data_IF_123158676163
#
_entry.id   IF_123158676163
#
_cell.length_a   1.000
_cell.length_b   1.000
_cell.length_c   1.000
_cell.angle_alpha   90.00
_cell.angle_beta   90.00
_cell.angle_gamma   90.00
#
_symmetry.space_group_name_H-M   'P 1'
#
loop_
_entity.id
_entity.type
_entity.pdbx_description
1 polymer ?
#
# COMPACT_ATOMS: atom_id res chain seq x y z
N UNK A 1 -4.89 36.32 -4.63
CA UNK A 1 -4.12 37.37 -6.40
C UNK A 1 -3.66 38.12 -5.37
N UNK A 2 -4.18 39.15 -4.61
CA UNK A 2 -2.88 40.81 -4.36
C UNK A 2 -2.30 40.06 -3.46
N UNK A 3 -1.62 38.88 -2.72
CA UNK A 3 -0.97 38.53 -2.15
C UNK A 3 0.63 38.21 -2.62
N UNK A 4 0.36 37.56 -4.08
CA UNK A 4 1.15 36.78 -4.66
C UNK A 4 2.09 38.05 -5.86
N UNK A 5 0.90 38.84 -6.40
CA UNK A 5 1.66 40.64 -6.54
C UNK A 5 2.56 40.99 -5.64
N UNK A 6 2.49 40.84 -4.34
CA UNK A 6 3.48 41.55 -3.41
C UNK A 6 4.74 40.75 -3.68
N UNK A 7 4.27 39.05 -3.65
CA UNK A 7 5.71 38.58 -3.68
C UNK A 7 6.76 38.41 -5.07
N UNK A 8 5.90 38.56 -5.92
CA UNK A 8 6.71 39.18 -7.39
C UNK A 8 7.23 40.40 -7.48
N UNK A 9 6.93 41.37 -6.87
CA UNK A 9 7.47 42.98 -6.73
C UNK A 9 8.41 42.87 -5.46
N UNK A 10 8.20 42.25 -4.71
CA UNK A 10 9.78 41.79 -3.93
C UNK A 10 10.58 41.43 -4.30
N UNK A 11 10.76 40.55 -4.91
CA UNK A 11 11.50 39.55 -5.65
C UNK A 11 11.94 40.66 -6.99
N UNK A 12 11.52 40.93 -7.82
CA UNK A 12 12.23 42.11 -8.85
C UNK A 12 12.97 43.11 -8.10
N UNK A 13 12.96 43.40 -6.67
CA UNK A 13 13.50 44.64 -6.09
C UNK A 13 14.93 44.70 -5.88
N UNK A 14 15.13 43.15 -5.55
CA UNK A 14 15.87 42.41 -5.05
C UNK A 14 17.50 42.07 -6.01
N UNK A 15 16.79 41.64 -7.09
CA UNK A 15 17.72 41.22 -8.52
C UNK A 15 18.64 41.81 -9.07
N UNK A 16 17.94 42.88 -9.29
CA UNK A 16 18.89 43.99 -10.10
C UNK A 16 19.15 43.40 -11.61
N UNK A 17 18.04 42.46 -12.40
CA UNK A 17 17.70 42.03 -13.46
C UNK A 17 16.65 41.93 -13.66
N UNK A 18 16.12 42.75 -14.83
CA UNK A 18 14.64 42.95 -15.13
C UNK A 18 14.49 41.84 -15.97
N UNK A 19 13.27 40.76 -15.25
CA UNK A 19 12.52 39.71 -15.68
C UNK A 19 12.16 39.99 -16.82
N UNK A 20 12.19 39.20 -18.08
CA UNK A 20 11.66 39.74 -19.28
C UNK A 20 10.03 39.86 -19.29
N UNK A 21 8.94 40.88 -19.43
CA UNK A 21 7.56 40.76 -19.43
C UNK A 21 6.52 40.21 -20.07
N UNK A 22 7.14 39.09 -20.71
CA UNK A 22 6.72 37.93 -20.93
C UNK A 22 7.05 36.49 -20.12
N UNK A 23 8.03 36.81 -19.41
CA UNK A 23 8.13 35.32 -18.70
C UNK A 23 7.23 35.59 -17.05
N UNK A 24 6.85 36.39 -16.78
CA UNK A 24 6.04 36.89 -15.98
C UNK A 24 4.11 36.17 -16.20
N UNK A 25 3.80 36.55 -17.00
CA UNK A 25 2.62 36.32 -18.05
C UNK A 25 2.57 35.02 -17.77
N UNK A 26 3.46 34.43 -18.30
CA UNK A 26 3.67 32.85 -18.59
C UNK A 26 3.35 31.53 -17.38
N UNK A 27 4.09 32.49 -16.54
CA UNK A 27 4.41 32.02 -14.82
C UNK A 27 3.13 32.15 -14.48
N UNK A 28 2.14 33.36 -14.44
CA UNK A 28 0.92 33.55 -13.96
C UNK A 28 -0.08 32.94 -14.73
N UNK A 29 -0.01 32.60 -15.76
CA UNK A 29 -1.41 31.84 -16.78
C UNK A 29 -1.07 30.76 -16.08
N UNK A 30 0.09 30.02 -16.12
CA UNK A 30 0.75 28.26 -15.53
C UNK A 30 -0.12 28.02 -14.14
N UNK A 31 0.35 29.50 -13.10
CA UNK A 31 -0.12 28.67 -12.03
C UNK A 31 -1.84 29.46 -11.51
N UNK A 32 -2.29 29.99 -12.53
CA UNK A 32 -3.58 30.31 -12.95
C UNK A 32 -4.35 28.70 -13.12
N UNK A 33 -4.15 28.33 -14.61
CA UNK A 33 -4.34 27.42 -15.03
C UNK A 33 -4.59 26.19 -13.93
N UNK A 34 -3.41 25.69 -13.49
CA UNK A 34 -2.99 25.11 -12.69
C UNK A 34 -4.23 24.79 -11.03
N UNK A 35 -4.21 26.27 -10.55
CA UNK A 35 -5.19 26.66 -9.65
C UNK A 35 -6.69 26.12 -9.67
N UNK A 36 -7.02 26.53 -10.78
CA UNK A 36 -8.66 26.62 -11.27
C UNK A 36 -8.59 25.55 -11.54
N UNK A 37 -8.15 24.91 -12.41
CA UNK A 37 -8.21 23.35 -12.35
C UNK A 37 -7.87 22.21 -11.39
N UNK A 38 -7.11 22.59 -10.38
CA UNK A 38 -7.05 21.75 -9.21
C UNK A 38 -8.67 22.15 -7.96
N UNK A 39 -9.28 23.30 -8.19
CA UNK A 39 -10.26 23.65 -7.49
C UNK A 39 -11.44 22.77 -8.13
N UNK A 40 -11.37 22.83 -9.41
CA UNK A 40 -12.10 22.29 -10.39
C UNK A 40 -12.30 20.67 -10.45
N UNK A 41 -11.02 19.87 -9.96
CA UNK A 41 -11.06 18.81 -9.91
C UNK A 41 -11.82 18.14 -8.35
N UNK A 42 -11.35 19.06 -7.47
CA UNK A 42 -11.96 18.99 -6.31
C UNK A 42 -13.10 18.88 -5.85
N UNK A 43 -14.18 19.53 -7.26
CA UNK A 43 -15.24 19.74 -6.60
C UNK A 43 -16.37 18.71 -6.86
N UNK A 44 -15.82 17.78 -7.82
CA UNK A 44 -16.51 16.50 -8.80
C UNK A 44 -16.63 15.09 -8.13
N UNK A 45 -15.26 14.75 -7.38
CA UNK A 45 -14.96 13.85 -6.68
C UNK A 45 -15.22 13.31 -5.28
N UNK A 46 -15.67 12.30 -5.09
CA UNK A 46 -15.80 11.66 -3.45
C UNK A 46 -14.53 12.07 -2.66
N UNK A 47 -14.43 12.38 -1.59
CA UNK A 47 -12.91 12.96 -0.92
C UNK A 47 -11.98 11.78 -0.61
N UNK A 48 -12.61 10.26 -0.62
CA UNK A 48 -11.44 9.58 -0.38
C UNK A 48 -12.27 7.87 -1.21
N UNK A 49 -11.39 7.64 -1.53
CA UNK A 49 -12.59 6.01 -2.44
C UNK A 49 -10.97 4.74 -2.48
N UNK A 50 -9.60 5.33 -2.24
CA UNK A 50 -8.79 3.92 -1.76
C UNK A 50 -9.22 3.28 -0.41
N UNK A 51 -10.12 3.76 0.61
CA UNK A 51 -10.83 3.74 1.63
C UNK A 51 -12.27 2.46 1.32
N UNK A 52 -11.96 1.01 1.18
CA UNK A 52 -13.21 0.23 0.95
C UNK A 52 -14.02 0.44 2.51
N UNK A 53 -15.43 1.36 2.39
CA UNK A 53 -15.96 1.17 3.74
C UNK A 53 -16.41 -0.19 4.02
N UNK A 54 -16.46 -0.34 5.60
CA UNK A 54 -16.78 -1.73 6.24
C UNK A 54 -17.91 -1.03 6.47
N UNK A 55 -18.84 -1.98 5.49
CA UNK A 55 -20.32 -1.89 6.03
C UNK A 55 -20.72 -3.40 6.75
N UNK A 56 -20.80 -2.66 8.39
CA UNK A 56 -21.24 -3.57 9.33
C UNK A 56 -22.68 -4.57 8.90
N UNK A 57 -23.48 -4.15 7.77
CA UNK A 57 -24.23 -5.45 7.60
C UNK A 57 -23.64 -6.33 6.69
N UNK A 58 -22.52 -6.81 6.79
CA UNK A 58 -22.22 -7.38 6.10
C UNK A 58 -21.51 -8.66 7.52
N UNK A 59 -22.16 -10.53 7.36
CA UNK A 59 -21.89 -10.89 8.52
C UNK A 59 -19.76 -11.25 8.51
N UNK A 60 -19.12 -11.09 7.19
CA UNK A 60 -17.81 -11.01 7.24
C UNK A 60 -17.21 -10.19 8.13
N UNK A 61 -17.78 -8.68 7.66
CA UNK A 61 -17.18 -7.40 8.24
C UNK A 61 -17.01 -7.78 9.75
N UNK A 62 -18.67 -8.26 10.41
CA UNK A 62 -18.79 -7.75 11.57
C UNK A 62 -18.18 -9.38 12.96
N UNK A 63 -17.75 -10.75 11.72
CA UNK A 63 -17.12 -11.43 12.09
C UNK A 63 -15.34 -10.91 12.08
N UNK A 64 -15.12 -10.54 11.04
CA UNK A 64 -13.54 -9.85 11.20
C UNK A 64 -12.91 -9.13 12.49
N UNK A 65 -14.14 -8.07 12.63
CA UNK A 65 -14.22 -6.96 13.42
C UNK A 65 -14.05 -7.56 14.97
N UNK A 66 -15.26 -8.62 15.52
CA UNK A 66 -15.03 -9.03 16.57
C UNK A 66 -14.04 -10.43 17.05
N UNK A 67 -13.25 -10.70 15.42
CA UNK A 67 -11.84 -11.63 16.17
C UNK A 67 -10.98 -10.90 16.00
N UNK A 68 -11.01 -10.00 15.28
CA UNK A 68 -9.57 -8.47 15.81
C UNK A 68 -9.77 -7.92 17.33
N UNK A 69 -10.68 -7.98 18.07
CA UNK A 69 -10.87 -6.86 19.11
C UNK A 69 -10.67 -8.13 20.12
N UNK A 70 -11.31 -9.54 20.01
CA UNK A 70 -11.06 -10.85 20.57
C UNK A 70 -9.51 -11.00 21.05
N UNK A 71 -9.03 -11.10 19.67
CA UNK A 71 -7.35 -11.52 19.64
C UNK A 71 -6.67 -10.13 20.12
N UNK A 72 -7.19 -9.00 20.36
CA UNK A 72 -6.44 -8.23 21.18
C UNK A 72 -6.80 -7.64 22.87
N UNK A 73 -8.24 -8.50 22.86
CA UNK A 73 -8.70 -8.54 24.40
C UNK A 73 -7.42 -10.36 24.82
N UNK A 74 -7.51 -11.36 24.13
CA UNK A 74 -6.65 -12.39 24.39
C UNK A 74 -4.94 -12.13 24.88
N UNK A 75 -4.73 -11.15 24.01
CA UNK A 75 -3.00 -10.85 23.96
C UNK A 75 -3.22 -9.69 25.54
N UNK A 76 -3.96 -8.83 25.42
CA UNK A 76 -3.87 -7.85 26.94
C UNK A 76 -3.82 -8.70 27.85
N UNK A 77 -4.81 -10.09 28.01
CA UNK A 77 -5.30 -10.32 29.09
C UNK A 77 -4.16 -11.63 29.52
N UNK A 78 -3.56 -12.34 28.59
CA UNK A 78 -2.22 -12.79 28.36
C UNK A 78 -1.03 -11.95 29.08
N UNK A 79 -0.92 -11.13 28.53
CA UNK A 79 0.46 -10.25 29.08
C UNK A 79 0.46 -9.08 30.12
N UNK A 80 -0.93 -9.04 30.10
CA UNK A 80 -1.04 -7.57 30.79
C UNK A 80 -1.00 -6.55 30.83
N UNK A 81 -0.24 -5.86 28.98
CA UNK A 81 -0.06 -5.01 28.24
C UNK A 81 -1.01 -5.02 27.30
N UNK A 82 -1.56 -3.44 27.04
CA UNK A 82 -2.61 -3.00 26.36
C UNK A 82 -2.15 -2.79 24.56
N UNK A 83 -0.97 -2.72 24.51
CA UNK A 83 -0.03 -2.12 23.78
C UNK A 83 0.16 -3.48 22.60
N UNK A 84 -0.03 -4.57 23.54
CA UNK A 84 0.50 -5.76 23.06
C UNK A 84 -0.98 -6.37 22.55
N UNK A 85 -1.85 -6.32 23.17
CA UNK A 85 -3.61 -6.02 22.50
C UNK A 85 -3.80 -5.38 21.14
N UNK A 86 -3.44 -3.92 21.39
CA UNK A 86 -4.00 -3.42 20.24
C UNK A 86 -3.18 -3.51 19.14
N UNK A 87 -1.81 -4.07 19.44
CA UNK A 87 -0.54 -4.83 18.16
C UNK A 87 -1.54 -5.74 17.67
N UNK A 88 -1.89 -6.94 18.84
CA UNK A 88 -2.91 -8.26 18.30
C UNK A 88 -3.95 -8.22 17.32
N UNK A 89 -4.90 -7.19 17.59
CA UNK A 89 -5.84 -6.72 17.33
C UNK A 89 -5.43 -6.07 15.43
N UNK A 90 -4.39 -5.23 15.92
CA UNK A 90 -4.21 -4.72 14.21
C UNK A 90 -3.45 -5.55 12.95
N UNK A 91 -2.29 -6.33 14.30
CA UNK A 91 -2.03 -7.48 13.70
C UNK A 91 -3.40 -8.42 12.50
N UNK A 92 -3.82 -8.60 13.17
CA UNK A 92 -5.37 -9.80 13.03
C UNK A 92 -5.99 -9.28 11.55
N UNK A 93 -6.69 -7.35 11.90
CA UNK A 93 -7.12 -7.09 10.89
C UNK A 93 -6.48 -6.58 9.62
N UNK A 94 -4.96 -6.52 10.50
CA UNK A 94 -4.68 -6.04 8.76
C UNK A 94 -4.11 -7.16 7.37
N UNK A 95 -3.95 -8.40 8.69
CA UNK A 95 -3.82 -9.59 7.70
C UNK A 95 -5.12 -10.02 6.52
N UNK A 96 -6.10 -9.93 7.02
CA UNK A 96 -7.65 -9.84 6.79
C UNK A 96 -7.60 -8.82 5.60
N UNK A 97 -7.13 -7.60 5.75
CA UNK A 97 -7.75 -7.01 4.92
C UNK A 97 -6.14 -7.27 3.47
N UNK A 98 -4.84 -7.43 3.96
CA UNK A 98 -4.36 -7.74 2.90
C UNK A 98 -4.65 -8.76 1.77
N UNK A 99 -5.28 -10.35 2.73
CA UNK A 99 -5.41 -11.62 1.99
C UNK A 99 -6.56 -11.43 1.38
N UNK A 100 -7.67 -10.09 1.12
CA UNK A 100 -8.84 -10.11 1.00
C UNK A 100 -8.23 -8.91 -0.42
N UNK A 101 -7.06 -8.28 -0.38
CA UNK A 101 -6.53 -7.47 -1.96
C UNK A 101 -5.70 -8.71 -2.64
N UNK A 102 -5.20 -9.96 -1.87
CA UNK A 102 -4.23 -10.58 -2.44
C UNK A 102 -5.06 -11.94 -3.19
N UNK A 103 -6.85 -12.38 -3.14
CA UNK A 103 -7.68 -13.26 -3.13
C UNK A 103 -8.87 -12.58 -2.74
N UNK A 104 -9.22 -11.88 -3.72
CA UNK A 104 -10.92 -11.02 -3.55
C UNK A 104 -11.91 -12.05 -3.64
N UNK A 105 -11.59 -13.06 -5.16
CA UNK A 105 -12.34 -13.78 -5.04
C UNK A 105 -12.95 -14.80 -3.88
N UNK A 106 -11.80 -15.34 -2.74
CA UNK A 106 -12.16 -16.01 -1.36
C UNK A 106 -12.61 -15.61 -0.22
N UNK A 107 -13.31 -14.71 0.23
CA UNK A 107 -13.31 -14.07 1.32
C UNK A 107 -13.18 -15.15 2.79
N UNK A 108 -13.20 -16.27 2.42
CA UNK A 108 -12.67 -17.48 3.31
C UNK A 108 -11.58 -17.28 3.27
N UNK A 109 -10.63 -17.37 2.56
CA UNK A 109 -8.88 -17.19 2.79
C UNK A 109 -8.52 -16.76 3.64
N UNK A 110 -9.44 -14.99 3.38
CA UNK A 110 -8.53 -14.27 4.53
C UNK A 110 -9.18 -14.61 5.87
N UNK A 111 -10.31 -15.55 6.27
CA UNK A 111 -10.21 -15.37 7.58
C UNK A 111 -8.82 -16.38 7.84
N UNK A 112 -8.87 -17.48 7.22
CA UNK A 112 -7.73 -18.22 7.50
C UNK A 112 -6.22 -18.00 7.28
N UNK A 113 -5.97 -16.91 6.80
CA UNK A 113 -4.53 -15.92 7.04
C UNK A 113 -4.94 -15.54 8.72
N UNK A 114 -5.75 -14.45 8.70
CA UNK A 114 -6.18 -13.99 10.24
C UNK A 114 -6.01 -14.95 11.49
N UNK A 115 -6.22 -16.28 11.26
CA UNK A 115 -6.12 -16.93 12.14
C UNK A 115 -4.84 -17.19 12.01
N UNK A 116 -4.27 -17.71 11.00
CA UNK A 116 -2.17 -18.07 10.91
C UNK A 116 -1.46 -17.25 12.14
N UNK A 117 -2.04 -15.47 11.54
CA UNK A 117 -1.25 -14.61 12.14
C UNK A 117 -1.87 -14.78 14.18
N UNK A 118 -2.67 -14.81 13.71
CA UNK A 118 -2.97 -14.99 15.65
C UNK A 118 -2.36 -16.31 16.27
N UNK A 119 -2.40 -17.18 15.59
CA UNK A 119 -1.07 -18.35 16.25
C UNK A 119 0.30 -18.19 16.19
N UNK A 120 0.83 -17.35 15.14
CA UNK A 120 2.13 -17.17 14.81
C UNK A 120 2.84 -15.78 15.56
N UNK A 121 1.62 -14.68 16.18
CA UNK A 121 2.59 -13.55 16.43
C UNK A 121 3.00 -13.72 17.59
N UNK A 122 4.55 -13.11 17.86
CA UNK A 122 5.13 -13.04 18.79
C UNK A 122 4.44 -12.21 19.80
N UNK A 123 4.83 -12.56 21.38
CA UNK A 123 3.55 -11.54 22.49
C UNK A 123 4.59 -10.79 22.56
N UNK A 124 6.20 -10.24 22.33
CA UNK A 124 6.77 -9.18 22.79
C UNK A 124 7.31 -8.47 21.30
N UNK A 125 7.32 -9.11 20.48
CA UNK A 125 7.53 -8.47 18.94
C UNK A 125 6.64 -7.25 18.79
N UNK A 126 7.17 -6.28 18.11
CA UNK A 126 6.52 -4.90 17.90
C UNK A 126 5.96 -4.99 15.96
N UNK A 127 5.00 -4.57 15.73
CA UNK A 127 4.65 -4.49 14.14
C UNK A 127 4.47 -2.88 14.06
N UNK A 128 4.83 -2.75 12.50
CA UNK A 128 4.68 -2.09 11.68
C UNK A 128 3.51 -1.52 10.88
N UNK A 129 2.37 -1.54 11.67
CA UNK A 129 1.45 -0.93 11.51
C UNK A 129 0.79 -0.17 10.55
N UNK A 130 1.58 1.16 10.53
CA UNK A 130 1.48 1.93 9.45
C UNK A 130 2.35 1.52 7.70
N UNK A 131 3.11 0.86 8.48
CA UNK A 131 3.97 0.39 6.98
C UNK A 131 3.03 -0.70 6.59
N UNK A 132 2.25 -1.29 7.32
CA UNK A 132 1.43 -2.79 6.70
C UNK A 132 -0.34 -2.05 5.96
N UNK A 133 -0.24 -0.73 6.51
CA UNK A 133 -1.64 0.09 6.25
C UNK A 133 -1.29 1.06 5.12
N UNK A 134 0.05 1.40 4.40
CA UNK A 134 0.99 1.82 3.30
C UNK A 134 0.63 0.92 2.27
N UNK A 135 1.26 -0.54 2.70
CA UNK A 135 0.81 -1.72 1.27
C UNK A 135 -0.92 -1.67 1.16
N UNK A 136 -0.97 -1.70 1.93
CA UNK A 136 -2.70 -2.07 1.99
C UNK A 136 -3.22 -1.18 1.19
N UNK A 137 -3.02 0.37 0.97
CA UNK A 137 -3.32 1.38 0.45
C UNK A 137 -2.79 0.96 -1.07
N UNK A 138 -1.34 0.47 -1.44
CA UNK A 138 -0.69 0.59 -2.54
C UNK A 138 -1.50 -0.30 -3.09
N UNK A 139 -1.46 -1.44 -2.84
CA UNK A 139 -2.25 -2.57 -3.33
C UNK A 139 -3.44 -2.40 -3.72
N UNK A 140 -4.43 -2.15 -3.36
CA UNK A 140 -5.86 -1.52 -3.57
C UNK A 140 -5.63 -0.28 -4.54
N UNK A 141 -4.47 0.71 -4.96
CA UNK A 141 -4.55 1.76 -5.80
C UNK A 141 -3.95 0.62 -7.05
N UNK A 142 -3.37 -0.46 -7.33
CA UNK A 142 -2.66 -1.59 -8.49
C UNK A 142 -3.73 -2.05 -8.93
N UNK A 143 -4.23 -2.79 -7.70
CA UNK A 143 -5.30 -3.80 -7.91
C UNK A 143 -6.84 -2.84 -8.51
N UNK A 144 -7.29 -1.82 -7.99
CA UNK A 144 -8.34 -1.63 -8.17
C UNK A 144 -9.68 -2.57 -7.50
N UNK A 145 -9.65 -3.50 -6.85
CA UNK A 145 -10.50 -4.01 -6.31
C UNK A 145 -11.96 -3.57 -5.62
N UNK A 146 -11.72 -2.02 -5.31
CA UNK A 146 -12.68 -1.33 -5.19
C UNK A 146 -13.81 -0.84 -6.25
N UNK A 147 -13.36 -1.02 -7.29
CA UNK A 147 -13.75 -0.92 -8.58
C UNK A 147 -13.97 0.69 -8.99
N UNK A 148 -13.83 1.99 -8.00
CA UNK A 148 -13.93 3.18 -7.97
C UNK A 148 -12.71 3.90 -8.88
N UNK A 149 -13.15 4.85 -9.31
CA UNK A 149 -11.79 5.78 -10.02
C UNK A 149 -11.43 6.47 -9.10
N UNK A 150 -10.15 6.16 -9.02
CA UNK A 150 -9.00 7.21 -7.84
C UNK A 150 -9.35 8.62 -8.04
N UNK A 151 -9.86 9.36 -6.83
CA UNK A 151 -9.77 10.56 -6.44
C UNK A 151 -7.95 11.14 -6.39
N UNK A 152 -7.90 12.42 -6.51
CA UNK A 152 -6.92 13.12 -6.30
C UNK A 152 -6.40 12.91 -5.17
N UNK A 153 -6.99 13.04 -4.06
CA UNK A 153 -6.97 13.41 -2.98
C UNK A 153 -6.18 11.76 -2.17
N UNK A 154 -6.98 10.86 -3.05
CA UNK A 154 -6.43 9.33 -2.96
C UNK A 154 -4.92 9.23 -2.90
N UNK A 155 -5.22 9.90 -4.55
CA UNK A 155 -3.33 9.37 -5.08
C UNK A 155 -2.70 10.51 -4.45
N UNK A 156 -2.50 11.81 -3.47
CA UNK A 156 -2.04 12.71 -2.81
C UNK A 156 -1.62 12.27 -1.43
N UNK A 157 -2.64 11.39 -1.07
CA UNK A 157 -2.45 10.69 0.44
C UNK A 157 -1.77 10.09 0.37
N UNK A 158 -1.90 8.66 -0.67
CA UNK A 158 -0.97 7.86 -0.76
C UNK A 158 0.81 8.43 -1.27
N UNK A 159 0.77 9.18 -2.19
CA UNK A 159 2.17 9.85 -2.23
C UNK A 159 2.22 10.23 -1.01
N UNK A 160 2.19 11.01 -0.09
CA UNK A 160 2.63 11.57 1.04
C UNK A 160 2.82 11.14 2.41
N UNK A 161 1.69 9.61 1.84
CA UNK A 161 2.02 8.61 2.92
C UNK A 161 3.24 7.85 2.31
N UNK A 162 3.66 7.29 1.14
CA UNK A 162 4.79 6.97 0.55
C UNK A 162 6.25 7.87 0.95
N UNK A 163 6.14 8.72 1.02
CA UNK A 163 7.03 10.00 1.50
C UNK A 163 7.40 9.94 3.06
N UNK A 164 6.42 9.96 3.66
CA UNK A 164 6.63 9.78 4.95
C UNK A 164 6.86 8.15 5.73
N UNK A 165 6.49 7.36 4.84
CA UNK A 165 7.57 5.90 5.25
C UNK A 165 8.63 5.55 4.88
N UNK A 166 9.39 6.61 3.67
CA UNK A 166 10.09 6.41 3.13
C UNK A 166 11.43 7.21 3.98
N UNK A 167 10.88 8.40 4.38
CA UNK A 167 11.78 8.99 5.35
C UNK A 167 11.85 8.53 6.79
N UNK A 168 10.57 8.26 7.27
CA UNK A 168 10.69 7.56 8.47
C UNK A 168 11.64 6.16 8.86
N UNK A 169 11.57 5.58 7.52
CA UNK A 169 12.75 4.78 7.79
C UNK A 169 13.72 4.86 6.99
N UNK A 170 13.81 6.27 6.62
CA UNK A 170 15.28 6.28 5.83
C UNK A 170 15.73 5.62 4.74
N UNK A 171 14.59 5.07 4.19
CA UNK A 171 14.97 4.13 2.89
C UNK A 171 14.32 4.22 1.58
N UNK A 172 14.93 4.60 0.46
CA UNK A 172 14.59 5.48 -0.83
C UNK A 172 13.54 3.90 -1.45
N UNK A 173 13.57 2.49 -1.03
CA UNK A 173 12.83 2.10 -1.77
C UNK A 173 11.70 1.52 -1.99
N UNK A 174 10.89 2.48 -0.61
CA UNK A 174 9.47 2.90 -0.58
C UNK A 174 8.89 3.76 -1.87
N UNK A 175 9.74 4.63 -2.27
CA UNK A 175 9.59 5.71 -3.89
C UNK A 175 9.86 4.45 -4.83
N UNK A 176 11.22 4.05 -4.54
CA UNK A 176 10.67 2.72 -6.12
C UNK A 176 9.58 2.04 -6.20
N UNK A 177 8.87 1.36 -5.16
CA UNK A 177 7.28 0.29 -5.07
C UNK A 177 6.64 1.28 -5.31
N UNK A 178 6.13 2.66 -4.93
CA UNK A 178 5.39 3.21 -5.53
C UNK A 178 5.79 3.65 -6.85
N UNK A 179 6.88 4.25 -7.28
CA UNK A 179 6.87 4.09 -9.08
C UNK A 179 6.74 2.87 -9.98
N UNK A 180 6.56 1.88 -9.10
CA UNK A 180 6.49 0.73 -10.10
C UNK A 180 4.98 0.26 -9.94
N UNK A 181 4.32 1.23 -8.83
CA UNK A 181 2.83 0.82 -8.66
C UNK A 181 2.15 2.18 -9.48
N UNK A 182 2.96 3.30 -9.70
CA UNK A 182 2.18 4.50 -10.24
C UNK A 182 2.73 3.81 -12.34
N UNK A 183 3.69 3.19 -12.96
CA UNK A 183 3.79 2.77 -13.82
C UNK A 183 2.91 1.54 -14.25
N UNK A 184 2.41 0.80 -13.39
CA UNK A 184 1.51 -0.23 -13.69
C UNK A 184 0.08 0.13 -13.79
N UNK A 185 -0.58 1.40 -13.67
CA UNK A 185 -1.47 2.08 -13.61
C UNK A 185 -1.61 3.15 -14.38
N UNK A 186 -1.07 3.23 -15.56
CA UNK A 186 -1.14 4.40 -16.19
C UNK A 186 -2.27 5.00 -16.53
N UNK A 187 -3.75 4.13 -17.13
CA UNK A 187 -5.07 4.95 -17.50
C UNK A 187 -5.24 5.34 -16.21
N UNK A 188 -5.17 5.80 -14.99
CA UNK A 188 -5.80 6.30 -13.90
C UNK A 188 -5.52 7.93 -14.02
N UNK A 189 -4.54 8.65 -14.61
CA UNK A 189 -3.92 9.94 -14.65
C UNK A 189 -4.78 10.55 -15.68
N UNK A 190 -5.21 12.10 -15.55
CA UNK A 190 -6.39 12.34 -16.61
C UNK A 190 -5.59 12.83 -17.97
N UNK A 191 -4.19 13.02 -18.00
CA UNK A 191 -3.38 13.23 -19.21
C UNK A 191 -1.81 12.72 -18.84
N UNK A 192 -1.25 12.46 -20.27
CA UNK A 192 0.04 12.28 -20.59
C UNK A 192 1.30 13.16 -19.62
N UNK A 193 1.19 14.17 -19.86
CA UNK A 193 2.21 15.09 -19.35
C UNK A 193 2.11 14.66 -17.93
N UNK A 194 1.09 14.85 -17.18
CA UNK A 194 1.17 14.93 -15.64
C UNK A 194 1.07 13.81 -15.30
N UNK A 195 1.42 12.48 -15.96
CA UNK A 195 1.62 11.10 -15.51
C UNK A 195 3.41 11.43 -16.26
N UNK A 196 4.11 11.49 -16.98
CA UNK A 196 5.64 12.04 -17.06
C UNK A 196 5.72 12.76 -16.11
N UNK A 197 5.21 14.11 -15.59
CA UNK A 197 5.87 14.96 -14.49
C UNK A 197 5.57 14.52 -13.43
N UNK A 198 4.76 13.45 -13.15
CA UNK A 198 4.43 12.64 -11.95
C UNK A 198 6.13 11.63 -11.99
N UNK A 199 6.12 11.32 -13.13
CA UNK A 199 7.11 9.87 -12.91
C UNK A 199 8.26 10.64 -12.63
N UNK A 200 8.86 11.65 -13.58
CA UNK A 200 10.37 12.46 -13.37
C UNK A 200 10.00 12.82 -11.99
N UNK A 201 9.67 13.43 -11.21
CA UNK A 201 9.37 13.99 -9.82
C UNK A 201 9.36 13.09 -8.68
N UNK A 202 8.95 11.44 -9.05
CA UNK A 202 9.13 11.02 -8.09
C UNK A 202 10.22 10.06 -8.16
N UNK A 203 11.26 9.76 -9.77
CA UNK A 203 12.41 9.64 -9.85
C UNK A 203 13.66 9.63 -9.60
N UNK A 204 13.16 11.95 -9.19
CA UNK A 204 13.97 12.40 -9.31
C UNK A 204 13.99 12.41 -7.22
N UNK A 205 13.06 12.34 -6.54
CA UNK A 205 12.72 12.02 -5.31
C UNK A 205 13.54 10.83 -4.75
N UNK A 206 13.43 9.56 -5.56
CA UNK A 206 14.03 8.21 -5.46
C UNK A 206 15.61 8.65 -5.27
N UNK A 207 16.13 9.32 -6.42
CA UNK A 207 17.50 9.48 -6.85
C UNK A 207 18.34 10.00 -5.79
N UNK A 208 17.51 11.61 -5.46
CA UNK A 208 17.94 12.35 -4.07
C UNK A 208 18.06 11.65 -2.79
N UNK A 209 16.70 11.09 -2.57
CA UNK A 209 17.04 9.98 -1.23
C UNK A 209 17.82 9.51 -1.41
N UNK A 210 18.28 8.33 -2.28
CA UNK A 210 19.73 7.47 -2.19
C UNK A 210 20.89 8.02 -2.36
N UNK A 211 20.88 9.19 -3.10
CA UNK A 211 21.93 9.85 -2.98
C UNK A 211 22.59 10.05 -1.42
N UNK A 212 21.81 10.52 -0.43
CA UNK A 212 21.47 11.16 0.74
C UNK A 212 21.92 10.06 1.89
N UNK A 213 20.87 8.96 1.77
CA UNK A 213 20.62 7.83 2.99
C UNK A 213 21.88 6.59 2.33
N UNK A 214 21.92 6.48 0.70
CA UNK A 214 22.50 5.35 0.30
C UNK A 214 21.66 4.97 -0.02
N UNK A 215 21.83 3.02 -0.96
CA UNK A 215 21.22 2.41 -1.22
C UNK A 215 21.02 1.33 0.05
N UNK A 216 19.92 0.96 0.66
CA UNK A 216 19.41 -0.18 1.97
C UNK A 216 20.63 -1.26 2.15
N UNK A 217 21.26 -1.24 2.92
CA UNK A 217 22.71 -2.57 2.87
C UNK A 217 21.78 -3.69 2.98
N UNK A 218 21.44 -4.35 2.09
CA UNK A 218 20.64 -5.71 2.24
C UNK A 218 21.77 -6.73 3.91
N UNK A 219 21.14 -6.80 4.57
CA UNK A 219 21.32 -7.44 5.84
C UNK A 219 21.77 -9.23 5.64
N UNK A 220 22.79 -10.20 6.29
CA UNK A 220 22.38 -11.63 5.74
C UNK A 220 21.69 -11.61 6.66
N UNK A 221 20.30 -12.84 5.97
CA UNK A 221 19.43 -13.27 6.82
C UNK A 221 20.31 -13.74 8.07
N UNK A 222 20.02 -13.80 8.96
CA UNK A 222 20.17 -14.62 10.54
C UNK A 222 18.92 -16.14 10.34
N UNK A 223 19.12 -16.63 9.03
CA UNK A 223 18.66 -17.94 9.14
C UNK A 223 17.69 -18.94 10.41
N UNK A 224 18.09 -18.31 11.58
CA UNK A 224 18.01 -18.74 13.25
C UNK A 224 17.30 -18.80 13.55
N UNK A 225 16.01 -17.65 13.21
CA UNK A 225 14.66 -18.09 13.75
C UNK A 225 13.63 -18.33 12.91
N UNK A 226 12.19 -18.64 13.37
CA UNK A 226 11.67 -18.77 12.45
C UNK A 226 10.50 -18.15 11.30
N UNK A 227 10.85 -16.98 11.94
CA UNK A 227 10.17 -15.69 11.25
C UNK A 227 10.75 -15.61 9.53
N UNK A 228 12.15 -15.33 9.61
CA UNK A 228 12.63 -15.50 7.72
C UNK A 228 12.40 -16.76 7.60
N UNK A 229 12.40 -17.78 8.26
CA UNK A 229 12.23 -18.87 7.62
C UNK A 229 10.48 -18.83 6.44
N UNK A 230 9.45 -18.60 7.56
CA UNK A 230 8.40 -18.28 7.05
C UNK A 230 8.23 -17.82 6.09
N UNK A 231 8.69 -16.36 6.22
CA UNK A 231 9.01 -15.26 5.08
C UNK A 231 9.61 -15.63 3.35
N UNK A 232 10.90 -16.49 4.33
CA UNK A 232 11.37 -16.93 2.79
C UNK A 232 10.79 -18.25 1.83
N UNK A 233 9.77 -18.99 2.72
CA UNK A 233 9.22 -20.01 1.90
C UNK A 233 7.98 -19.51 1.38
N UNK A 234 7.41 -18.49 2.35
CA UNK A 234 6.43 -17.65 1.37
C UNK A 234 7.08 -17.04 -0.21
N UNK A 235 7.70 -16.40 -0.05
CA UNK A 235 8.48 -15.90 -1.47
C UNK A 235 8.73 -16.88 -2.20
N UNK A 236 9.22 -17.98 -1.85
CA UNK A 236 9.32 -19.10 -2.91
C UNK A 236 8.22 -19.91 -3.42
N UNK A 237 7.04 -20.15 -2.45
CA UNK A 237 6.18 -21.04 -2.69
C UNK A 237 4.59 -19.83 -3.24
N UNK A 238 4.58 -18.77 -2.81
CA UNK A 238 3.53 -18.08 -3.68
C UNK A 238 3.65 -17.53 -4.88
N UNK A 239 4.68 -17.31 -5.70
CA UNK A 239 4.29 -17.13 -6.92
C UNK A 239 3.81 -18.34 -7.97
N UNK A 240 3.97 -19.73 -7.30
CA UNK A 240 3.13 -21.00 -7.71
C UNK A 240 1.95 -20.85 -7.44
N UNK A 241 1.75 -20.53 -6.16
CA UNK A 241 0.43 -20.33 -5.85
C UNK A 241 -0.79 -19.65 -6.95
N UNK A 242 0.02 -17.95 -6.39
CA UNK A 242 -0.84 -17.27 -7.62
C UNK A 242 -0.98 -17.16 -8.66
N UNK A 243 0.12 -17.73 -9.75
CA UNK A 243 -0.09 -17.87 -10.82
C UNK A 243 -1.91 -19.19 -10.92
N UNK A 244 -1.97 -20.08 -9.93
CA UNK A 244 -3.30 -20.45 -9.96
C UNK A 244 -4.30 -19.58 -9.42
N UNK A 245 -4.19 -18.98 -8.69
CA UNK A 245 -5.30 -17.91 -8.12
C UNK A 245 -5.94 -16.72 -9.08
N UNK A 246 -4.87 -16.51 -9.82
CA UNK A 246 -5.00 -15.38 -10.90
C UNK A 246 -5.99 -16.03 -11.83
N UNK A 247 -5.98 -17.16 -12.18
CA UNK A 247 -6.75 -17.87 -13.22
C UNK A 247 -8.32 -17.62 -12.68
N UNK A 248 -8.91 -17.51 -11.52
CA UNK A 248 -10.43 -18.03 -10.82
C UNK A 248 -10.92 -16.19 -11.97
N UNK A 249 -12.43 -16.24 -12.37
CA UNK A 249 -12.56 -15.29 -12.76
C UNK A 249 -12.96 -14.23 -11.45
N UNK A 250 -12.53 -12.56 -10.74
CA UNK A 250 -13.30 -12.06 -9.91
C UNK A 250 -13.66 -11.04 -10.00
N UNK A 251 -14.93 -10.36 -9.67
CA UNK A 251 -15.33 -9.08 -9.42
C UNK A 251 -14.97 -8.36 -8.60
N UNK A 252 -14.68 -7.03 -9.04
CA UNK A 252 -14.52 -5.90 -7.75
C UNK A 252 -15.70 -5.38 -7.09
N UNK A 253 -16.23 -4.65 -6.12
CA UNK A 253 -16.76 -4.03 -5.08
C UNK A 253 -18.20 -3.82 -5.55
N UNK A 254 -17.84 -3.46 -7.34
CA UNK A 254 -19.01 -2.65 -8.22
C UNK A 254 -19.59 -3.76 -8.85
N UNK A 255 -18.88 -5.07 -8.67
CA UNK A 255 -19.66 -6.48 -9.78
C UNK A 255 -19.07 -6.72 -10.96
N UNK A 256 -18.30 -5.45 -11.44
CA UNK A 256 -17.33 -5.37 -12.58
C UNK A 256 -16.40 -6.53 -12.26
N UNK A 257 -16.21 -7.32 -13.78
CA UNK A 257 -15.11 -7.86 -13.40
C UNK A 257 -13.68 -7.60 -13.50
N UNK A 258 -12.93 -7.74 -12.75
CA UNK A 258 -11.24 -7.00 -12.33
C UNK A 258 -10.29 -8.10 -13.64
N UNK A 259 -9.64 -7.11 -13.83
CA UNK A 259 -8.37 -6.78 -14.94
C UNK A 259 -7.43 -7.26 -14.01
N UNK A 260 -7.41 -9.15 -14.28
CA UNK A 260 -6.08 -10.38 -13.74
C UNK A 260 -4.82 -9.82 -14.02
N UNK A 261 -4.75 -8.64 -15.22
CA UNK A 261 -2.73 -8.58 -14.96
C UNK A 261 -2.77 -7.25 -14.22
N UNK A 262 -4.27 -6.48 -13.47
CA UNK A 262 -3.52 -5.86 -12.46
C UNK A 262 -3.23 -6.54 -11.04
N UNK A 263 -4.69 -7.76 -10.78
CA UNK A 263 -4.33 -8.58 -10.18
C UNK A 263 -2.78 -8.71 -9.76
N UNK A 264 -2.38 -9.44 -10.43
CA UNK A 264 -0.82 -10.36 -10.85
C UNK A 264 0.30 -9.65 -10.46
N UNK A 265 -0.17 -8.14 -11.16
CA UNK A 265 1.01 -6.70 -10.68
C UNK A 265 1.08 -6.71 -9.21
N UNK A 266 -0.30 -6.22 -8.75
CA UNK A 266 0.00 -5.86 -7.53
C UNK A 266 0.55 -7.41 -6.34
N UNK A 267 0.32 -8.21 -6.62
CA UNK A 267 0.74 -9.54 -6.56
C UNK A 267 2.58 -9.20 -5.90
N UNK A 268 3.11 -9.33 -7.71
CA UNK A 268 4.53 -8.79 -7.41
C UNK A 268 5.02 -7.88 -6.78
N UNK A 269 4.24 -6.97 -6.66
CA UNK A 269 4.50 -5.81 -5.92
C UNK A 269 4.44 -6.32 -4.33
N UNK A 270 3.45 -6.94 -3.50
CA UNK A 270 3.56 -7.33 -2.59
C UNK A 270 5.10 -8.59 -2.64
N UNK A 271 4.85 -9.30 -3.27
CA UNK A 271 5.92 -10.32 -3.09
C UNK A 271 7.36 -9.43 -3.03
N UNK A 272 7.85 -8.30 -3.86
CA UNK A 272 8.78 -7.43 -3.84
C UNK A 272 9.10 -6.44 -2.51
N UNK A 273 8.07 -6.23 -1.94
CA UNK A 273 7.34 -5.64 -0.82
C UNK A 273 8.41 -6.74 0.58
N UNK A 274 7.40 -7.61 0.55
CA UNK A 274 7.94 -8.96 1.30
C UNK A 274 9.58 -9.25 1.33
N UNK A 275 9.93 -9.52 0.28
CA UNK A 275 12.02 -10.01 -0.07
C UNK A 275 12.19 -8.73 0.54
N UNK A 276 11.93 -7.16 0.16
CA UNK A 276 12.89 -6.17 0.89
C UNK A 276 12.87 -6.40 2.02
N UNK A 277 11.68 -6.34 3.01
CA UNK A 277 11.31 -6.07 4.73
C UNK A 277 12.42 -7.40 4.78
N UNK A 278 12.12 -8.77 4.56
CA UNK A 278 12.97 -9.92 4.64
C UNK A 278 14.81 -9.53 4.67
N UNK A 279 14.77 -8.62 4.15
CA UNK A 279 16.86 -8.47 4.34
C UNK A 279 16.73 -7.15 4.52
N UNK A 280 15.85 -6.32 5.00
CA UNK A 280 16.23 -4.94 5.91
C UNK A 280 15.94 -4.93 6.94
N UNK A 281 15.72 -6.53 7.64
CA UNK A 281 16.07 -6.37 9.26
C UNK A 281 14.05 -6.01 9.78
N UNK A 282 13.32 -6.33 8.96
CA UNK A 282 12.03 -5.68 9.15
C UNK A 282 11.15 -6.62 10.88
N UNK A 283 10.26 -5.56 11.31
CA UNK A 283 9.83 -6.60 12.64
C UNK A 283 9.26 -7.83 12.21
N UNK A 284 9.57 -9.14 13.58
CA UNK A 284 9.19 -9.79 13.38
C UNK A 284 7.68 -10.42 12.96
N UNK A 285 6.44 -9.60 13.85
CA UNK A 285 5.12 -9.20 13.71
C UNK A 285 4.87 -9.04 12.27
N UNK A 286 5.64 -7.96 11.49
CA UNK A 286 5.51 -7.61 10.51
C UNK A 286 5.64 -8.68 9.50
N UNK A 287 6.85 -9.36 9.47
CA UNK A 287 7.07 -10.32 8.69
C UNK A 287 5.99 -11.58 8.64
N UNK A 288 5.43 -11.97 9.80
CA UNK A 288 4.60 -13.01 10.27
C UNK A 288 2.68 -12.44 9.45
N UNK A 289 2.56 -11.44 9.93
CA UNK A 289 1.45 -10.90 8.78
C UNK A 289 1.66 -10.87 7.44
N UNK A 290 2.34 -10.17 7.00
CA UNK A 290 2.84 -10.09 5.20
C UNK A 290 3.11 -12.06 5.00
N UNK A 291 3.67 -13.11 5.60
CA UNK A 291 3.71 -14.44 5.31
C UNK A 291 2.60 -14.70 5.36
N UNK A 292 1.52 -14.07 6.13
CA UNK A 292 0.45 -15.32 6.68
C UNK A 292 -0.78 -14.76 5.47
N UNK A 293 -0.90 -13.69 5.08
CA UNK A 293 -1.95 -12.94 4.32
C UNK A 293 -1.41 -14.06 2.71
N UNK A 294 -0.50 -13.81 2.41
CA UNK A 294 -0.21 -14.47 1.34
C UNK A 294 -0.38 -16.81 1.41
N UNK A 295 0.17 -17.07 2.98
CA UNK A 295 -0.03 -18.07 2.87
C UNK A 295 -1.81 -18.72 3.19
N UNK A 296 -2.83 -18.10 3.52
CA UNK A 296 -4.36 -17.82 3.58
C UNK A 296 -4.62 -18.11 1.89
N UNK A 297 -4.60 -17.43 0.92
CA UNK A 297 -4.90 -17.98 0.01
C UNK A 297 -4.80 -19.38 -0.63
N UNK A 298 -3.08 -19.74 -0.30
CA UNK A 298 -2.71 -20.87 -0.49
C UNK A 298 -3.42 -22.38 -0.01
N UNK A 299 -3.46 -22.07 1.25
CA UNK A 299 -3.96 -23.43 2.18
C UNK A 299 -5.60 -23.31 1.26
N UNK A 300 -6.19 -22.41 1.12
CA UNK A 300 -7.77 -22.43 0.46
C UNK A 300 -7.36 -22.86 -0.47
N UNK A 301 -6.20 -22.72 -1.30
CA UNK A 301 -6.60 -23.53 -2.64
C UNK A 301 -6.12 -24.91 -2.68
N UNK A 302 -4.90 -25.36 -1.92
CA UNK A 302 -4.71 -26.49 -1.84
C UNK A 302 -6.04 -27.43 -1.32
N UNK A 303 -6.40 -27.02 -0.24
CA UNK A 303 -7.89 -27.83 0.52
C UNK A 303 -8.84 -28.33 -0.57
N UNK A 304 -9.02 -26.94 -2.09
CA UNK A 304 -10.45 -27.30 -3.13
C UNK A 304 -9.69 -28.45 -4.20
N UNK A 305 -8.16 -28.35 -4.18
CA UNK A 305 -7.58 -29.81 -5.21
C UNK A 305 -7.80 -31.08 -4.46
N UNK A 306 -7.59 -31.00 -3.21
CA UNK A 306 -7.65 -32.41 -2.31
C UNK A 306 -9.11 -32.93 -2.30
N UNK A 307 -10.16 -32.01 -2.21
CA UNK A 307 -11.77 -32.28 -2.71
C UNK A 307 -11.92 -33.19 -3.84
N UNK A 308 -11.17 -32.47 -4.96
CA UNK A 308 -11.35 -33.45 -6.00
C UNK A 308 -11.09 -34.72 -6.56
N UNK A 309 -9.87 -35.28 -5.34
CA UNK A 309 -8.92 -36.20 -5.26
C UNK A 309 -9.88 -37.29 -5.09
N UNK A 310 -10.86 -36.75 -4.00
CA UNK A 310 -11.42 -37.99 -3.05
C UNK A 310 -12.75 -38.50 -3.33
#
# INVERSE_FOLDING_TARGET
MTILRSAVHLYSQESNNPIPYWSSTLIEHSICTFTILTINMFRRDPIFTLGRKIDFNYKTNQLITAFAAGSGLLFWLLTGDVSSGLTAALAVFLTWALARELDPAHPYSAFFAAALTLFSLNRTGRLDGLLLFWLLLLLRWVNGTTGKRLSLMDMLALAGFTLFVSQSTANSLFLLFFLVALLAVPHRLPSRPYFLSALTAWGGLFIWQTLLHGLPVLTLLSLSTFEPLLALTTVVIAPCVFWFVCKVPTTCDQGNPLNLAKLYTSLLLFLAVLVFLLFSGAEANTLIVMSSAAWGPMAYFAQGKLKKLT
#
